data_IF_187776180573
#
_entry.id   IF_187776180573
#
_cell.length_a   1.000
_cell.length_b   1.000
_cell.length_c   1.000
_cell.angle_alpha   90.00
_cell.angle_beta   90.00
_cell.angle_gamma   90.00
#
_symmetry.space_group_name_H-M   'P 1'
#
loop_
_entity.id
_entity.type
_entity.pdbx_description
1 polymer ?
#
# COMPACT_ATOMS: atom_id res chain seq x y z
N UNK A 1 3.77 22.52 1.28
CA UNK A 1 3.85 22.37 0.19
C UNK A 1 3.55 20.52 -0.60
N UNK A 2 2.34 20.37 -1.02
CA UNK A 2 2.30 19.19 -1.11
C UNK A 2 2.20 18.91 -2.43
N UNK A 3 3.26 18.94 -3.03
CA UNK A 3 3.60 18.62 -4.83
C UNK A 3 3.24 17.18 -4.90
N UNK A 4 1.99 16.91 -5.46
CA UNK A 4 1.37 15.82 -5.87
C UNK A 4 2.19 14.87 -6.37
N UNK A 5 2.00 13.71 -6.25
CA UNK A 5 3.06 12.98 -7.17
C UNK A 5 2.94 12.75 -8.46
N UNK A 6 4.28 13.34 -9.29
CA UNK A 6 4.60 13.68 -10.64
C UNK A 6 3.65 12.06 -11.39
N UNK A 7 2.91 12.21 -11.69
CA UNK A 7 2.82 10.91 -12.82
C UNK A 7 3.41 10.69 -13.89
N UNK A 8 4.13 11.74 -14.43
CA UNK A 8 4.78 11.97 -15.66
C UNK A 8 6.20 10.77 -15.22
N UNK A 9 6.85 11.18 -13.97
CA UNK A 9 8.13 10.67 -13.54
C UNK A 9 8.20 9.61 -12.51
N UNK A 10 6.71 8.80 -12.51
CA UNK A 10 6.02 7.35 -11.90
C UNK A 10 6.16 6.77 -13.36
N UNK A 11 5.38 7.47 -14.28
CA UNK A 11 5.51 6.11 -15.38
C UNK A 11 6.89 5.66 -16.06
N UNK A 12 7.91 6.78 -15.87
CA UNK A 12 9.31 6.60 -16.97
C UNK A 12 10.08 5.80 -15.74
N UNK A 13 9.87 5.73 -14.32
CA UNK A 13 10.45 4.93 -13.21
C UNK A 13 10.09 3.08 -13.86
N UNK A 14 8.71 3.14 -13.64
CA UNK A 14 8.17 1.84 -13.94
C UNK A 14 8.22 1.62 -15.22
N UNK A 15 8.61 2.09 -15.95
CA UNK A 15 8.76 1.72 -17.61
C UNK A 15 10.47 0.94 -17.22
N UNK A 16 11.06 1.96 -17.04
CA UNK A 16 12.68 1.72 -16.43
C UNK A 16 12.64 0.31 -15.80
N UNK A 17 11.71 0.39 -14.69
CA UNK A 17 11.80 -0.97 -13.83
C UNK A 17 11.23 -2.27 -14.67
N UNK A 18 10.33 -2.11 -15.47
CA UNK A 18 9.77 -3.32 -16.15
C UNK A 18 10.80 -3.80 -16.89
N UNK A 19 11.59 -2.92 -17.66
CA UNK A 19 13.07 -3.22 -18.83
C UNK A 19 13.81 -3.94 -18.09
N UNK A 20 14.13 -3.40 -16.64
CA UNK A 20 15.44 -3.89 -16.05
C UNK A 20 14.89 -4.59 -14.41
N UNK A 21 14.52 -6.03 -14.78
CA UNK A 21 13.66 -6.52 -13.33
C UNK A 21 14.94 -6.76 -12.46
N UNK A 22 16.15 -6.74 -12.62
CA UNK A 22 17.19 -6.64 -11.59
C UNK A 22 17.27 -5.68 -10.54
N UNK A 23 17.12 -4.41 -11.35
CA UNK A 23 16.98 -3.20 -10.83
C UNK A 23 15.83 -3.18 -9.83
N UNK A 24 14.62 -3.28 -9.68
CA UNK A 24 13.24 -3.93 -9.00
C UNK A 24 13.82 -3.78 -7.79
N UNK A 25 14.67 -4.89 -6.78
CA UNK A 25 14.55 -5.00 -5.51
C UNK A 25 15.53 -3.94 -5.28
N UNK A 26 16.51 -3.07 -5.49
CA UNK A 26 17.08 -1.96 -5.14
C UNK A 26 16.36 -0.80 -5.21
N UNK A 27 14.98 -0.38 -6.30
CA UNK A 27 14.28 0.33 -6.24
C UNK A 27 13.19 0.43 -5.11
N UNK A 28 12.50 -0.80 -4.43
CA UNK A 28 11.56 -0.68 -3.95
C UNK A 28 11.90 -1.24 -2.46
N UNK A 29 13.35 -1.48 -2.03
CA UNK A 29 13.89 -1.43 -0.96
C UNK A 29 14.56 -0.24 -0.64
N UNK A 30 14.68 1.20 -1.24
CA UNK A 30 14.65 2.40 -1.03
C UNK A 30 13.41 2.98 -0.83
N UNK A 31 12.53 2.48 -1.41
CA UNK A 31 11.07 3.44 -1.51
C UNK A 31 10.46 2.90 0.11
N UNK A 32 10.98 1.99 0.89
CA UNK A 32 10.14 1.27 1.67
C UNK A 32 11.07 2.07 2.60
N UNK A 33 12.36 2.29 2.38
CA UNK A 33 13.12 2.84 3.11
C UNK A 33 12.68 4.80 3.71
N UNK A 34 12.30 4.92 2.25
CA UNK A 34 11.87 6.39 2.55
C UNK A 34 10.41 6.28 2.78
N UNK A 35 9.64 5.40 2.60
CA UNK A 35 7.97 5.29 3.73
C UNK A 35 8.71 5.42 4.91
N UNK A 36 9.35 4.47 5.37
CA UNK A 36 8.98 4.11 7.02
C UNK A 36 9.73 5.22 7.85
N UNK A 37 10.96 5.95 7.06
CA UNK A 37 11.42 7.29 7.42
C UNK A 37 10.29 8.55 7.25
N UNK A 38 9.77 8.81 6.45
CA UNK A 38 8.60 9.42 6.16
C UNK A 38 7.38 9.23 7.11
N UNK A 39 7.04 8.02 7.39
CA UNK A 39 6.06 7.31 8.15
C UNK A 39 6.46 8.12 9.91
N UNK A 40 7.55 7.96 10.67
CA UNK A 40 7.55 8.42 11.83
C UNK A 40 7.71 10.07 11.66
N UNK A 41 8.00 11.02 10.26
CA UNK A 41 8.42 12.01 10.23
C UNK A 41 6.79 12.69 10.40
N UNK A 42 5.98 12.20 10.46
CA UNK A 42 4.55 12.62 9.52
C UNK A 42 4.28 13.15 8.51
N UNK A 43 5.73 12.89 7.64
CA UNK A 43 5.46 13.52 6.21
C UNK A 43 4.73 12.79 5.28
N UNK A 44 3.34 12.76 5.49
CA UNK A 44 2.14 11.99 4.75
C UNK A 44 2.26 12.09 3.37
N UNK A 45 2.35 13.60 2.75
CA UNK A 45 2.84 13.68 1.44
C UNK A 45 3.60 12.89 0.36
N UNK A 46 5.17 12.78 0.87
CA UNK A 46 5.71 11.42 0.79
C UNK A 46 5.58 10.12 0.98
N UNK A 47 5.09 9.86 1.55
CA UNK A 47 4.34 8.01 1.86
C UNK A 47 2.95 8.62 0.78
N UNK A 48 2.30 9.17 0.58
CA UNK A 48 1.66 9.15 -0.51
C UNK A 48 2.00 8.91 -2.53
N UNK A 49 2.94 9.44 -2.15
CA UNK A 49 3.99 9.40 -3.59
C UNK A 49 4.84 7.80 -3.66
N UNK A 50 5.08 7.79 -2.81
CA UNK A 50 5.78 6.03 -2.30
C UNK A 50 4.31 5.04 -2.82
N UNK A 51 3.41 5.17 -2.64
CA UNK A 51 2.38 4.26 -2.73
C UNK A 51 1.91 4.41 -3.98
N UNK A 52 1.75 5.74 -4.96
CA UNK A 52 1.47 5.68 -6.45
C UNK A 52 2.24 5.57 -6.88
N UNK A 53 3.38 5.02 -6.69
CA UNK A 53 5.15 4.24 -7.58
C UNK A 53 4.72 2.68 -7.57
N UNK A 54 4.30 2.27 -6.42
CA UNK A 54 4.10 1.11 -5.50
C UNK A 54 2.61 0.34 -6.73
N UNK A 55 1.88 1.53 -6.78
CA UNK A 55 0.73 0.74 -7.81
C UNK A 55 0.75 1.17 -8.76
N UNK A 56 1.68 1.66 -9.35
CA UNK A 56 2.28 1.74 -10.72
C UNK A 56 2.90 0.68 -11.18
N UNK A 57 3.80 -0.02 -10.07
CA UNK A 57 4.52 -0.91 -10.28
C UNK A 57 3.32 -2.25 -10.54
N UNK A 58 2.89 -2.51 -9.76
CA UNK A 58 1.88 -3.43 -9.98
C UNK A 58 1.48 -3.41 -11.29
N UNK A 59 0.94 -2.61 -11.39
CA UNK A 59 0.49 -2.74 -12.89
C UNK A 59 1.37 -2.84 -14.16
N UNK A 60 2.61 -2.00 -13.99
CA UNK A 60 3.46 -2.39 -14.80
C UNK A 60 4.41 -3.46 -14.83
N UNK A 61 4.75 -4.00 -13.57
CA UNK A 61 5.56 -5.22 -13.49
C UNK A 61 4.62 -6.42 -12.63
N UNK A 62 3.89 -6.17 -13.15
CA UNK A 62 2.71 -7.57 -12.56
C UNK A 62 3.48 -8.97 -12.29
N UNK A 63 4.66 -9.30 -13.54
CA UNK A 63 5.22 -10.64 -13.86
C UNK A 63 6.44 -10.46 -12.86
N UNK A 64 7.02 -9.34 -12.06
CA UNK A 64 8.29 -9.40 -11.32
C UNK A 64 7.59 -8.56 -10.56
N UNK A 65 5.95 -9.29 -9.71
CA UNK A 65 5.35 -9.13 -8.52
C UNK A 65 6.38 -9.52 -7.36
N UNK A 66 7.01 -10.77 -7.49
CA UNK A 66 7.37 -11.60 -6.50
C UNK A 66 9.17 -10.93 -6.05
N UNK A 67 9.44 -10.02 -6.51
CA UNK A 67 10.59 -9.20 -6.52
C UNK A 67 10.28 -7.80 -5.59
N UNK A 68 9.41 -7.79 -5.29
CA UNK A 68 9.03 -6.47 -3.73
C UNK A 68 7.68 -6.51 -3.48
N UNK A 69 7.03 -7.89 -3.82
CA UNK A 69 5.66 -8.13 -2.41
C UNK A 69 6.12 -7.68 -0.75
N UNK A 70 6.96 -8.06 -0.86
CA UNK A 70 7.66 -8.50 0.29
C UNK A 70 7.58 -6.88 1.08
N UNK A 71 8.19 -6.11 0.40
CA UNK A 71 8.58 -5.16 0.77
C UNK A 71 7.00 -3.91 0.56
N UNK A 72 6.15 -4.02 0.25
CA UNK A 72 4.98 -3.38 -0.20
C UNK A 72 3.89 -3.89 0.85
N UNK A 73 3.59 -5.19 1.18
CA UNK A 73 3.48 -5.62 2.60
C UNK A 73 3.78 -5.16 3.77
N UNK A 74 5.02 -5.06 3.97
CA UNK A 74 5.92 -4.50 4.83
C UNK A 74 5.27 -2.94 5.09
N UNK A 75 4.88 -2.09 4.12
CA UNK A 75 4.44 -0.90 3.99
C UNK A 75 2.82 -0.77 4.36
N UNK A 76 2.31 -1.79 3.25
CA UNK A 76 0.44 -1.70 3.87
C UNK A 76 0.50 -1.69 5.23
N UNK A 77 0.90 -2.76 5.81
CA UNK A 77 1.25 -3.20 7.32
C UNK A 77 1.05 -2.11 8.21
N UNK A 78 2.74 -1.08 7.94
CA UNK A 78 2.62 -0.19 9.19
C UNK A 78 1.99 1.17 8.52
N UNK A 79 1.53 1.28 7.33
CA UNK A 79 0.21 2.01 7.35
C UNK A 79 -1.13 1.89 8.06
N UNK A 80 -1.80 0.42 7.95
CA UNK A 80 -2.57 0.30 8.86
C UNK A 80 -2.45 0.23 10.38
N UNK A 81 -1.56 -0.13 10.68
CA UNK A 81 -0.88 0.32 12.01
C UNK A 81 -1.05 1.72 12.81
N UNK A 82 -1.44 2.62 11.97
CA UNK A 82 -1.29 4.30 12.16
C UNK A 82 -2.39 4.56 12.91
N UNK A 83 -2.86 4.32 14.30
CA UNK A 83 -4.10 4.18 14.59
C UNK A 83 -4.76 5.98 14.55
N UNK A 84 -3.83 6.56 14.80
CA UNK A 84 -4.10 7.98 14.93
C UNK A 84 -4.22 8.77 13.40
N UNK A 85 -4.08 7.86 12.83
CA UNK A 85 -4.21 8.50 10.89
C UNK A 85 -5.03 8.01 10.16
N UNK A 86 -6.24 7.96 10.54
CA UNK A 86 -7.02 7.08 9.30
C UNK A 86 -6.70 7.66 7.72
N UNK A 87 -6.59 8.47 7.64
CA UNK A 87 -6.38 8.49 6.04
C UNK A 87 -4.90 7.44 5.66
N UNK A 88 -3.88 7.28 6.39
CA UNK A 88 -2.94 6.46 6.43
C UNK A 88 -3.42 5.09 6.39
N UNK A 89 -4.17 4.47 7.57
CA UNK A 89 -5.15 3.44 7.61
C UNK A 89 -5.88 2.78 6.11
N UNK A 90 -7.08 3.98 5.62
CA UNK A 90 -7.44 4.13 4.05
C UNK A 90 -6.58 3.99 3.27
N UNK A 91 -5.14 4.48 3.00
CA UNK A 91 -4.49 4.18 2.31
C UNK A 91 -3.73 2.61 2.21
N UNK A 92 -3.37 2.42 3.19
CA UNK A 92 -3.31 0.88 3.54
C UNK A 92 -4.10 -0.18 2.90
N UNK A 93 -5.57 0.44 3.26
CA UNK A 93 -6.41 -0.80 2.76
C UNK A 93 -6.50 -0.65 1.46
N UNK A 94 -6.58 0.63 0.44
CA UNK A 94 -6.51 0.76 -0.58
C UNK A 94 -5.40 -0.19 -1.51
N UNK A 95 -4.41 -0.10 -1.18
CA UNK A 95 -2.71 -0.30 -1.67
C UNK A 95 -2.95 -1.99 -1.38
N UNK A 96 -3.43 -2.23 -0.11
CA UNK A 96 -3.83 -3.57 -0.33
C UNK A 96 -5.41 -4.40 -0.99
N UNK A 97 -5.33 -3.83 -1.55
CA UNK A 97 -6.82 -3.91 -2.42
C UNK A 97 -6.04 -3.66 -4.06
N UNK A 98 -5.63 -3.22 -3.75
CA UNK A 98 -5.23 -3.07 -5.72
C UNK A 98 -3.54 -4.41 -5.35
N UNK A 99 -3.19 -5.15 -4.37
CA UNK A 99 -1.97 -5.54 -4.60
C UNK A 99 -3.26 -7.15 -4.84
N UNK A 100 -4.23 -7.40 -3.83
CA UNK A 100 -5.06 -8.46 -3.89
C UNK A 100 -5.48 -8.68 -4.74
N UNK A 101 -6.09 -7.33 -6.33
CA UNK A 101 -6.38 -7.79 -7.30
C UNK A 101 -5.75 -7.94 -8.50
N UNK A 102 -4.32 -7.27 -8.22
CA UNK A 102 -3.28 -7.78 -9.17
C UNK A 102 -2.62 -9.25 -8.72
N UNK A 103 -2.89 -9.48 -7.74
CA UNK A 103 -2.46 -10.74 -7.17
C UNK A 103 -3.45 -12.15 -7.83
N UNK A 104 -4.86 -11.77 -7.75
CA UNK A 104 -5.86 -12.96 -7.98
C UNK A 104 -6.01 -13.52 -9.54
N UNK A 105 -4.82 -12.75 -10.16
CA UNK A 105 -4.71 -13.60 -11.63
C UNK A 105 -3.18 -14.09 -11.54
N UNK A 106 -2.53 -14.22 -10.19
CA UNK A 106 -0.83 -15.11 -10.65
C UNK A 106 -1.17 -16.00 -8.94
N UNK A 107 -1.49 -16.76 -9.26
CA UNK A 107 -1.86 -18.55 -8.17
C UNK A 107 -0.80 -19.08 -9.47
N UNK A 108 0.36 -19.68 -8.82
CA UNK A 108 0.29 -20.67 -7.01
C UNK A 108 1.50 -20.28 -6.83
N UNK A 109 2.01 -20.50 -5.57
CA UNK A 109 3.22 -20.54 -5.16
C UNK A 109 3.57 -19.37 -4.14
N UNK A 110 2.95 -19.32 -3.16
CA UNK A 110 3.22 -18.47 -1.92
C UNK A 110 3.13 -18.31 -0.55
N UNK A 111 2.89 -20.00 -0.14
CA UNK A 111 2.37 -20.26 1.45
C UNK A 111 2.41 -19.61 2.57
N UNK A 112 4.32 -18.31 2.27
CA UNK A 112 4.86 -17.70 3.31
C UNK A 112 3.42 -16.07 3.78
N UNK A 113 3.26 -16.00 1.91
CA UNK A 113 2.44 -15.08 1.99
C UNK A 113 1.42 -14.68 2.22
N UNK A 114 0.88 -16.06 2.46
CA UNK A 114 -0.78 -16.32 2.81
C UNK A 114 -1.71 -16.12 4.04
N UNK A 115 0.07 -16.40 4.94
CA UNK A 115 -0.64 -16.13 6.29
C UNK A 115 -0.47 -14.64 6.43
N UNK A 116 0.47 -13.75 6.18
CA UNK A 116 0.70 -12.59 6.43
C UNK A 116 -0.13 -11.77 5.69
N UNK A 117 -0.96 -12.22 4.59
CA UNK A 117 -2.21 -11.64 3.68
C UNK A 117 -3.41 -11.75 4.36
N UNK A 118 -3.65 -13.06 4.77
CA UNK A 118 -4.46 -13.21 5.17
C UNK A 118 -4.50 -12.88 6.93
N UNK A 119 -3.56 -12.44 7.62
CA UNK A 119 -3.66 -11.39 8.70
C UNK A 119 -3.78 -9.97 8.19
N UNK A 120 -3.71 -9.42 7.53
CA UNK A 120 -3.66 -8.28 6.87
C UNK A 120 -5.17 -8.00 6.17
N UNK A 121 -5.79 -9.21 5.80
CA UNK A 121 -7.12 -8.66 5.60
C UNK A 121 -7.81 -8.58 6.70
N UNK A 122 -7.62 -9.74 7.45
CA UNK A 122 -8.78 -9.63 8.80
C UNK A 122 -8.35 -8.12 9.27
N UNK A 123 -7.31 -7.63 9.57
CA UNK A 123 -7.01 -6.86 10.26
C UNK A 123 -7.30 -5.24 9.28
N UNK A 124 -7.39 -5.00 8.09
CA UNK A 124 -8.65 -4.33 7.10
C UNK A 124 -9.71 -4.69 7.17
N UNK A 125 -10.18 -6.04 7.51
CA UNK A 125 -12.01 -5.94 7.42
C UNK A 125 -12.29 -5.18 8.76
N UNK A 126 -11.57 -6.06 10.11
CA UNK A 126 -11.89 -5.53 11.26
C UNK A 126 -11.72 -3.80 11.04
N UNK A 127 -11.41 -3.20 10.50
CA UNK A 127 -11.13 -1.48 10.55
C UNK A 127 -12.02 -0.80 9.70
N UNK A 128 -12.47 -1.73 8.86
CA UNK A 128 -14.06 -1.29 8.06
C UNK A 128 -15.46 -1.60 8.86
N UNK A 129 -15.53 -2.61 9.94
CA UNK A 129 -16.43 -2.54 10.77
C UNK A 129 -16.24 -2.15 11.53
N UNK A 130 -15.37 -1.65 12.30
CA UNK A 130 -15.03 -0.29 13.48
C UNK A 130 -15.64 0.75 12.71
N UNK A 131 -15.24 1.17 11.53
CA UNK A 131 -15.27 2.59 10.85
C UNK A 131 -16.87 3.03 10.37
N UNK A 132 -17.50 1.56 9.99
CA UNK A 132 -18.89 1.41 9.75
C UNK A 132 -19.88 1.84 11.17
N UNK A 133 -19.42 1.23 11.91
CA UNK A 133 -19.54 1.29 12.98
C UNK A 133 -19.91 2.45 13.56
N UNK A 134 -18.69 3.28 13.73
CA UNK A 134 -18.44 4.79 14.05
C UNK A 134 -18.79 5.53 13.30
N UNK A 135 -19.43 5.05 11.96
CA UNK A 135 -20.36 6.16 11.19
C UNK A 135 -21.56 5.79 11.87
N UNK A 136 -22.29 4.82 12.42
CA UNK A 136 -23.70 4.48 12.24
C UNK A 136 -23.77 5.23 13.84
N UNK A 137 -22.96 5.00 14.52
CA UNK A 137 -22.78 5.59 15.97
C UNK A 137 -22.99 7.32 16.15
N UNK A 138 -22.61 7.69 15.09
CA UNK A 138 -21.97 9.03 14.93
C UNK A 138 -23.12 9.87 14.16
N UNK A 139 -24.27 8.88 13.26
CA UNK A 139 -25.26 9.29 13.02
C UNK A 139 -26.89 9.37 13.79
N UNK A 140 -26.33 7.85 14.52
CA UNK A 140 -27.45 7.65 15.54
C UNK A 140 -27.54 9.05 16.62
N UNK A 141 -26.88 9.55 16.78
CA UNK A 141 -25.66 10.79 17.81
C UNK A 141 -26.61 12.23 17.40
N UNK A 142 -26.46 12.06 16.02
CA UNK A 142 -27.10 13.58 14.81
C UNK A 142 -29.04 12.85 15.12
N UNK A 143 -29.00 12.07 15.52
CA UNK A 143 -30.81 11.79 15.31
C UNK A 143 -32.02 11.60 16.62
N UNK A 144 -30.82 12.13 17.56
CA UNK A 144 -31.38 12.29 19.22
C UNK A 144 -31.13 13.56 19.39
#
# INVERSE_FOLDING_TARGET
MDAEPNDRKIGKLCEYASRNPLRIPKITSNLEQRCFKDLRNENFGCVKAVLCIYRKLLSSCKEQMPLFASCLLGIIRALLEQTRQDEMRILGCNALVCFMGEHCHISMDFDSLSENLRSLALKGLHYFQTFEDSLRLSLLLLLL
#
